data_IF_681453860573
#
_entry.id   IF_681453860573
#
_cell.length_a   1.000
_cell.length_b   1.000
_cell.length_c   1.000
_cell.angle_alpha   90.00
_cell.angle_beta   90.00
_cell.angle_gamma   90.00
#
_symmetry.space_group_name_H-M   'P 1'
#
loop_
_entity.id
_entity.type
_entity.pdbx_description
1 polymer ?
#
# COMPACT_ATOMS: atom_id res chain seq x y z
N UNK A 1 11.68 10.24 4.79
CA UNK A 1 10.04 9.53 4.61
C UNK A 1 9.04 10.11 3.41
N UNK A 2 8.92 9.48 2.29
CA UNK A 2 8.30 9.98 1.35
C UNK A 2 6.32 9.59 1.48
N UNK A 3 6.03 10.40 2.08
CA UNK A 3 4.10 10.31 2.85
C UNK A 3 3.51 11.23 1.93
N UNK A 4 3.94 12.08 0.89
CA UNK A 4 3.03 12.48 0.29
C UNK A 4 1.49 11.93 -0.79
N UNK A 5 2.23 10.85 -1.06
CA UNK A 5 1.17 9.80 -1.90
C UNK A 5 1.41 10.48 -3.46
N UNK A 6 2.68 11.32 -3.83
CA UNK A 6 2.41 11.60 -4.85
C UNK A 6 3.76 11.06 -5.43
N UNK A 7 4.96 11.00 -4.92
CA UNK A 7 6.16 10.45 -5.48
C UNK A 7 6.17 9.02 -5.20
N UNK A 8 5.17 7.89 -5.64
CA UNK A 8 5.95 6.44 -5.38
C UNK A 8 6.14 5.53 -6.16
N UNK A 9 6.83 6.75 -7.24
CA UNK A 9 7.73 5.70 -8.46
C UNK A 9 9.26 5.93 -8.32
N UNK A 10 9.61 4.80 -8.86
CA UNK A 10 11.14 5.15 -8.92
C UNK A 10 12.12 6.15 -9.08
N UNK A 11 11.48 6.83 -10.22
CA UNK A 11 12.07 8.08 -10.53
C UNK A 11 12.01 9.18 -10.23
N UNK A 12 10.43 9.34 -9.42
CA UNK A 12 10.01 10.34 -8.20
C UNK A 12 10.89 10.39 -6.71
N UNK A 13 10.79 9.11 -6.42
CA UNK A 13 11.48 9.04 -5.35
C UNK A 13 12.98 9.23 -4.98
N UNK A 14 13.71 8.95 -6.23
CA UNK A 14 15.29 9.18 -6.94
C UNK A 14 15.23 10.72 -6.55
N UNK A 15 13.88 11.52 -6.56
CA UNK A 15 14.55 12.92 -6.40
C UNK A 15 15.01 13.34 -5.04
N UNK A 16 14.71 12.89 -4.14
CA UNK A 16 14.99 12.78 -2.88
C UNK A 16 16.56 12.37 -2.38
N UNK A 17 17.05 11.28 -2.86
CA UNK A 17 18.16 11.13 -3.02
C UNK A 17 19.28 12.01 -4.16
N UNK A 18 18.75 12.78 -4.81
CA UNK A 18 19.67 13.29 -5.63
C UNK A 18 19.46 14.64 -4.71
N UNK A 19 18.68 15.25 -3.97
CA UNK A 19 18.88 16.13 -3.37
C UNK A 19 19.22 15.87 -1.95
N UNK A 20 19.89 14.80 -1.41
CA UNK A 20 20.79 14.70 -0.57
C UNK A 20 20.73 13.57 0.40
N UNK A 21 19.33 13.33 0.16
CA UNK A 21 18.91 11.95 1.06
C UNK A 21 19.74 10.59 0.93
N UNK A 22 19.84 9.83 2.21
CA UNK A 22 20.73 9.01 1.80
C UNK A 22 19.79 7.53 1.21
N UNK A 23 18.52 7.58 1.85
CA UNK A 23 17.56 6.86 2.03
C UNK A 23 16.32 7.40 1.68
N UNK A 24 15.24 6.44 1.58
CA UNK A 24 13.98 7.24 0.80
C UNK A 24 12.70 5.72 1.15
N UNK A 25 12.47 5.77 2.02
CA UNK A 25 10.73 4.78 2.33
C UNK A 25 9.40 5.80 2.21
N UNK A 26 8.72 5.17 1.47
CA UNK A 26 7.71 5.49 0.31
C UNK A 26 6.14 4.72 1.89
N UNK A 27 5.98 5.42 1.80
CA UNK A 27 4.87 5.01 2.97
C UNK A 27 3.33 4.66 2.34
N UNK A 28 3.83 3.76 1.05
CA UNK A 28 2.21 3.48 0.26
C UNK A 28 3.00 2.97 -0.62
N UNK A 29 2.34 1.54 -1.60
CA UNK A 29 2.29 1.02 -2.29
C UNK A 29 2.83 1.65 -3.71
N UNK A 30 3.93 1.22 -4.11
CA UNK A 30 4.89 1.08 -5.44
C UNK A 30 4.04 0.80 -6.95
N UNK A 31 4.34 1.11 -7.92
CA UNK A 31 4.38 0.32 -8.88
C UNK A 31 5.34 0.08 -9.86
N UNK A 32 6.69 0.41 -9.35
CA UNK A 32 8.22 0.24 -9.68
C UNK A 32 8.29 -1.17 -9.40
N UNK A 33 8.63 -1.68 -10.04
CA UNK A 33 8.97 -3.36 -9.93
C UNK A 33 10.66 -3.27 -9.50
N UNK A 34 11.49 -2.48 -9.86
CA UNK A 34 13.33 -1.87 -8.74
C UNK A 34 12.76 -1.80 -7.81
N UNK A 35 11.88 -1.18 -6.91
CA UNK A 35 11.85 -0.32 -5.47
C UNK A 35 11.13 -1.84 -4.66
N UNK A 36 11.85 -1.99 -4.25
CA UNK A 36 11.62 -3.24 -3.06
C UNK A 36 9.98 -2.66 -1.93
N UNK A 37 9.47 -3.56 -1.97
CA UNK A 37 8.07 -3.44 -1.44
C UNK A 37 8.24 -4.64 0.26
N UNK A 38 8.66 -3.82 1.56
CA UNK A 38 9.14 -4.53 2.66
C UNK A 38 7.73 -4.31 3.81
N UNK A 39 7.82 -5.31 4.00
CA UNK A 39 6.49 -5.74 5.01
C UNK A 39 7.36 -6.73 6.54
N UNK A 40 7.30 -5.56 7.35
CA UNK A 40 8.32 -5.24 8.68
C UNK A 40 7.82 -7.07 9.15
N UNK A 41 9.02 -7.86 9.83
CA UNK A 41 8.65 -8.87 9.98
C UNK A 41 7.99 -10.27 9.06
N UNK A 42 7.94 -9.66 8.53
CA UNK A 42 7.27 -10.65 7.49
C UNK A 42 8.42 -11.12 6.31
N UNK A 43 8.75 -10.35 5.33
CA UNK A 43 9.95 -10.26 4.29
C UNK A 43 11.27 -9.11 4.42
N UNK A 44 11.89 -9.57 5.35
CA UNK A 44 13.20 -9.08 5.48
C UNK A 44 14.17 -8.68 4.75
N UNK A 45 14.37 -9.83 3.88
CA UNK A 45 15.79 -10.25 2.84
C UNK A 45 15.64 -9.03 1.80
N UNK A 46 15.11 -8.47 1.81
CA UNK A 46 15.30 -7.59 0.28
C UNK A 46 16.96 -6.68 0.16
N UNK A 47 17.79 -7.20 0.68
CA UNK A 47 18.80 -6.91 0.85
C UNK A 47 19.19 -5.52 0.99
N UNK A 48 20.44 -4.52 1.27
CA UNK A 48 20.27 -3.14 1.10
C UNK A 48 19.76 -2.16 -0.03
N UNK A 49 18.94 -1.69 0.46
CA UNK A 49 18.63 -0.32 -0.74
C UNK A 49 18.36 0.78 0.01
N UNK A 50 18.58 1.72 -0.94
CA UNK A 50 18.60 3.20 -0.22
C UNK A 50 17.19 3.46 -0.78
N UNK A 51 16.50 2.84 -1.60
CA UNK A 51 14.77 2.98 -1.58
C UNK A 51 14.00 1.87 -1.37
N UNK A 52 12.96 1.84 -0.15
CA UNK A 52 12.13 1.12 -0.39
C UNK A 52 10.62 1.36 0.12
N UNK A 53 9.41 0.73 0.13
CA UNK A 53 8.05 0.76 -0.21
C UNK A 53 8.01 0.28 1.25
N UNK A 54 6.53 0.66 2.17
CA UNK A 54 6.38 0.05 3.26
C UNK A 54 5.44 -0.45 3.19
N UNK A 55 4.33 -1.01 2.21
CA UNK A 55 3.32 -1.57 1.71
C UNK A 55 2.41 -0.38 1.85
N UNK A 56 1.31 -1.34 1.84
CA UNK A 56 -0.20 -0.30 1.97
C UNK A 56 -0.03 -0.97 4.00
N UNK A 57 -1.22 0.12 4.76
CA UNK A 57 -1.74 -0.63 5.53
C UNK A 57 -3.08 -2.28 5.83
N UNK A 58 -3.48 -1.89 4.83
CA UNK A 58 -4.25 -3.30 4.64
C UNK A 58 -3.19 -4.60 4.39
N UNK A 59 -2.38 -4.33 3.46
CA UNK A 59 -0.82 -5.24 2.90
C UNK A 59 0.06 -5.82 4.63
N UNK A 60 0.19 -4.48 5.64
CA UNK A 60 0.81 -5.16 6.80
C UNK A 60 -0.28 -5.89 7.72
N UNK A 61 -1.57 -5.75 7.54
CA UNK A 61 -2.35 -6.14 8.64
C UNK A 61 -2.77 -7.82 7.81
N UNK A 62 -2.82 -7.95 6.52
CA UNK A 62 -3.14 -9.67 6.30
C UNK A 62 -1.62 -10.09 5.83
N UNK A 63 -0.68 -9.29 5.88
CA UNK A 63 0.75 -10.08 5.29
C UNK A 63 1.42 -11.28 6.67
N UNK A 64 1.07 -11.02 7.67
CA UNK A 64 1.48 -11.91 8.52
C UNK A 64 0.64 -13.46 8.62
N UNK A 65 -0.56 -12.95 8.17
CA UNK A 65 -1.62 -13.86 8.16
C UNK A 65 -0.98 -14.83 6.93
N UNK A 66 -1.01 -14.43 5.94
CA UNK A 66 -0.90 -15.00 4.79
C UNK A 66 0.89 -15.62 5.13
N UNK A 67 1.93 -15.25 5.21
CA UNK A 67 3.16 -15.95 6.01
C UNK A 67 2.78 -16.85 6.56
N UNK A 68 2.12 -16.94 7.72
CA UNK A 68 1.63 -17.99 8.62
C UNK A 68 1.42 -19.26 8.25
N UNK A 69 0.35 -18.98 7.37
CA UNK A 69 -1.09 -19.90 6.42
C UNK A 69 0.41 -20.70 5.56
N UNK A 70 0.53 -20.12 4.89
CA UNK A 70 1.73 -20.41 4.02
C UNK A 70 2.68 -20.76 4.28
N UNK A 71 3.45 -20.84 5.39
CA UNK A 71 4.41 -21.85 5.92
C UNK A 71 3.85 -23.09 6.93
N UNK A 72 2.82 -23.26 7.47
CA UNK A 72 2.29 -23.91 8.08
C UNK A 72 1.19 -25.00 7.26
N UNK A 73 0.68 -24.33 6.93
CA UNK A 73 -0.70 -25.09 5.83
C UNK A 73 -0.62 -24.97 4.75
N UNK A 74 -0.19 -24.35 3.69
CA UNK A 74 -0.38 -23.48 2.30
C UNK A 74 -1.44 -23.15 1.92
N UNK A 75 -1.94 -21.90 1.01
CA UNK A 75 -2.75 -21.65 0.70
C UNK A 75 -2.88 -21.85 -1.15
N UNK A 76 -4.45 -22.82 -1.29
CA UNK A 76 -4.82 -22.97 -2.71
C UNK A 76 -4.90 -21.82 -3.50
N UNK A 77 -6.35 -20.67 -2.77
CA UNK A 77 -7.24 -19.67 -3.20
C UNK A 77 -7.58 -18.85 -1.75
N UNK A 78 -7.27 -17.66 -1.86
CA UNK A 78 -7.51 -16.84 -1.00
C UNK A 78 -8.32 -15.36 -1.33
N UNK A 79 -9.95 -15.50 -0.64
CA UNK A 79 -10.24 -13.92 -0.85
C UNK A 79 -10.15 -13.02 0.43
N UNK A 80 -10.06 -11.83 0.20
CA UNK A 80 -10.36 -11.24 1.50
C UNK A 80 -11.14 -9.59 1.02
N UNK A 81 -11.75 -9.51 2.23
CA UNK A 81 -12.68 -7.97 1.99
C UNK A 81 -12.02 -7.53 3.37
N UNK A 82 -11.65 -6.05 3.46
CA UNK A 82 -11.55 -5.52 4.74
C UNK A 82 -12.54 -4.00 4.51
N UNK A 83 -12.96 -4.19 6.17
CA UNK A 83 -14.10 -2.88 6.41
C UNK A 83 -12.44 -1.96 7.06
N UNK A 84 -12.74 -1.08 6.07
CA UNK A 84 -11.72 0.16 6.33
C UNK A 84 -12.52 1.64 6.31
N UNK A 85 -11.69 2.21 7.37
CA UNK A 85 -12.39 3.39 7.86
C UNK A 85 -12.09 4.44 6.64
N UNK A 86 -12.58 5.65 6.54
CA UNK A 86 -12.19 6.83 5.37
C UNK A 86 -11.34 7.36 5.59
N UNK A 87 -10.88 7.93 4.25
CA UNK A 87 -9.50 8.44 4.41
C UNK A 87 -9.72 9.85 3.50
N UNK A 88 -8.19 10.58 3.87
CA UNK A 88 -8.17 11.89 3.14
C UNK A 88 -8.81 11.58 1.66
N UNK A 89 -8.59 10.63 0.85
CA UNK A 89 -9.17 10.29 -0.45
C UNK A 89 -10.20 10.11 -0.96
N UNK A 90 -11.31 10.12 0.29
CA UNK A 90 -12.31 10.26 0.34
C UNK A 90 -13.13 11.87 0.72
N UNK A 91 -14.53 12.22 -0.20
CA UNK A 91 -15.16 13.34 0.33
C UNK A 91 -15.67 13.45 1.25
N UNK A 92 -15.53 14.37 2.29
CA UNK A 92 -16.49 14.48 2.76
C UNK A 92 -18.03 14.30 2.80
N UNK A 93 -18.20 15.43 1.84
CA UNK A 93 -20.09 15.34 0.74
C UNK A 93 -19.70 14.65 -0.50
N UNK A 94 -20.75 14.65 -0.85
CA UNK A 94 -20.50 14.48 -2.58
C UNK A 94 -19.47 15.22 -3.70
N UNK A 95 -18.49 14.64 -3.80
CA UNK A 95 -18.25 15.11 -5.09
C UNK A 95 -17.47 14.27 -6.25
N UNK A 96 -16.86 15.17 -7.38
CA UNK A 96 -16.17 14.22 -8.13
C UNK A 96 -14.48 13.54 -7.79
N UNK A 97 -15.09 12.28 -7.72
CA UNK A 97 -13.40 11.46 -7.61
C UNK A 97 -12.70 10.83 -8.59
N UNK A 98 -11.46 11.14 -8.75
CA UNK A 98 -10.51 10.64 -9.47
C UNK A 98 -10.38 8.98 -9.67
N UNK A 99 -10.89 8.25 -8.62
CA UNK A 99 -10.70 7.00 -8.40
C UNK A 99 -11.34 5.99 -9.22
N UNK A 100 -13.08 6.38 -8.78
CA UNK A 100 -14.41 5.73 -8.93
C UNK A 100 -15.11 6.86 -8.41
N UNK A 101 -16.63 6.43 -9.13
CA UNK A 101 -17.68 7.17 -8.66
C UNK A 101 -18.18 6.66 -7.31
N UNK A 102 -18.06 5.88 -6.64
CA UNK A 102 -18.55 5.71 -5.51
C UNK A 102 -17.87 6.11 -4.48
N UNK A 103 -16.05 6.44 -4.23
CA UNK A 103 -15.43 7.09 -3.58
C UNK A 103 -15.58 8.46 -3.72
N UNK A 104 -16.61 8.81 -4.53
CA UNK A 104 -17.13 10.45 -4.63
C UNK A 104 -18.45 10.98 -3.77
N UNK A 105 -19.07 9.44 -2.87
CA UNK A 105 -19.75 10.26 -2.28
C UNK A 105 -19.25 10.39 -0.76
N UNK A 106 -20.11 10.85 0.17
CA UNK A 106 -19.93 11.42 1.62
C UNK A 106 -19.39 10.19 1.96
N UNK A 107 -17.84 10.63 2.54
CA UNK A 107 -17.68 9.17 3.12
C UNK A 107 -17.84 9.23 4.61
N UNK A 108 -18.23 10.20 5.34
CA UNK A 108 -18.37 9.40 7.04
C UNK A 108 -20.28 9.25 7.22
N UNK A 109 -21.20 9.08 5.68
CA UNK A 109 -22.12 8.65 5.93
C UNK A 109 -22.66 7.63 5.20
N UNK A 110 -21.85 6.63 4.42
CA UNK A 110 -21.63 5.79 3.42
C UNK A 110 -21.01 4.39 3.78
N UNK A 111 -21.40 3.52 3.60
CA UNK A 111 -20.66 2.03 2.71
C UNK A 111 -20.39 2.06 1.33
N UNK A 112 -19.09 2.72 1.39
CA UNK A 112 -17.84 2.62 0.28
C UNK A 112 -17.48 1.40 -0.25
N UNK A 113 -18.21 0.84 -1.58
CA UNK A 113 -17.47 -0.48 -2.02
C UNK A 113 -16.32 -0.51 -3.05
N UNK A 114 -14.50 -0.44 -2.19
CA UNK A 114 -13.46 -0.29 -3.81
C UNK A 114 -13.01 -1.20 -3.74
N UNK A 115 -11.82 -1.27 -4.26
CA UNK A 115 -10.48 -2.06 -4.36
C UNK A 115 -9.62 -1.84 -3.57
N UNK A 116 -8.90 -2.74 -3.49
CA UNK A 116 -7.33 -3.15 -2.46
C UNK A 116 -6.40 -3.74 -2.92
N UNK A 117 -5.24 -3.13 -3.26
CA UNK A 117 -4.60 -3.42 -4.05
C UNK A 117 -3.77 -4.89 -2.99
N UNK A 118 -4.10 -4.81 -1.67
CA UNK A 118 -3.64 -5.66 -0.63
C UNK A 118 -3.82 -6.99 -0.79
N UNK A 119 -4.82 -8.01 -1.68
CA UNK A 119 -4.61 -9.41 -1.52
C UNK A 119 -3.91 -9.54 -2.87
N UNK A 120 -3.63 -8.85 -3.72
CA UNK A 120 -2.62 -9.63 -4.84
C UNK A 120 -1.17 -9.07 -3.87
N UNK A 121 -0.76 -8.19 -3.39
CA UNK A 121 0.47 -7.68 -2.47
C UNK A 121 0.57 -8.69 -1.62
N UNK A 122 -0.18 -10.11 -1.13
CA UNK A 122 0.51 -11.06 -0.01
C UNK A 122 0.25 -12.34 -0.55
N UNK A 123 -0.13 -12.45 -1.81
CA UNK A 123 -0.16 -13.94 -2.68
C UNK A 123 0.67 -13.57 -4.03
#
# INVERSE_FOLDING_TARGET
>A
IESTGFFTKSDDAKKHIKAGAKSVIISAPTKSEDIPTVVHGVNTDAGETNIFSCASCTTNNISPVVEILGRRVGIKKAIMTTVHAYTASQGIVDAPSQKNFRMGRAGAANIVPTSTGAAIATT
#
